data_IF_543766351186
#
_entry.id   IF_543766351186
#
_cell.length_a   1.000
_cell.length_b   1.000
_cell.length_c   1.000
_cell.angle_alpha   90.00
_cell.angle_beta   90.00
_cell.angle_gamma   90.00
#
_symmetry.space_group_name_H-M   'P 1'
#
loop_
_entity.id
_entity.type
_entity.pdbx_description
1 polymer ?
#
# COMPACT_ATOMS: atom_id res chain seq x y z
N UNK A 1 -0.95 -11.90 -7.43
CA UNK A 1 -1.69 -10.66 -7.28
C UNK A 1 -1.79 -10.40 -5.54
N UNK A 2 -1.98 -11.18 -4.64
CA UNK A 2 -2.15 -11.49 -3.08
C UNK A 2 -0.80 -11.06 -2.43
N UNK A 3 0.17 -10.22 -3.01
CA UNK A 3 1.40 -9.77 -2.70
C UNK A 3 2.19 -11.33 -2.55
N UNK A 4 1.95 -12.16 -3.44
CA UNK A 4 2.65 -13.54 -2.17
C UNK A 4 2.23 -14.09 -1.18
N UNK A 5 0.99 -14.16 -0.71
CA UNK A 5 0.09 -14.78 0.01
C UNK A 5 0.42 -16.05 -0.30
N UNK A 6 0.65 -17.05 1.12
CA UNK A 6 0.11 -18.74 0.41
C UNK A 6 -1.64 -18.74 0.16
N UNK A 7 -2.00 -19.53 -0.51
CA UNK A 7 -3.48 -19.22 -1.81
C UNK A 7 -4.29 -19.89 -0.08
N UNK A 8 -4.06 -20.53 0.79
CA UNK A 8 -4.51 -21.10 1.82
C UNK A 8 -4.72 -19.74 3.10
N UNK A 9 -4.03 -19.11 3.09
CA UNK A 9 -4.44 -17.36 3.39
C UNK A 9 -5.04 -16.17 2.63
N UNK A 10 -5.03 -16.69 1.49
CA UNK A 10 -5.36 -15.60 0.75
C UNK A 10 -7.10 -15.90 1.06
N UNK A 11 -7.99 -14.57 0.55
CA UNK A 11 -9.03 -14.26 0.63
C UNK A 11 -9.94 -14.59 -1.17
N UNK A 12 -10.43 -15.94 -0.67
CA UNK A 12 -11.06 -15.88 -2.53
C UNK A 12 -12.02 -14.41 -2.90
N UNK A 13 -12.79 -13.82 -1.67
CA UNK A 13 -13.51 -12.52 -2.42
C UNK A 13 -12.41 -11.53 -2.35
N UNK A 14 -10.98 -11.41 -2.46
CA UNK A 14 -10.25 -10.67 -2.65
C UNK A 14 -10.06 -10.52 -4.21
N UNK A 15 -9.70 -11.95 -4.45
CA UNK A 15 -9.79 -12.31 -5.99
C UNK A 15 -10.98 -12.17 -6.89
N UNK A 16 -11.87 -12.25 -6.05
CA UNK A 16 -13.25 -11.68 -7.45
C UNK A 16 -13.49 -10.12 -7.00
N UNK A 17 -13.02 -9.37 -6.06
CA UNK A 17 -13.15 -7.99 -6.00
C UNK A 17 -12.04 -7.51 -7.62
N UNK A 18 -10.79 -8.11 -7.51
CA UNK A 18 -9.92 -7.64 -8.79
C UNK A 18 -10.64 -7.75 -10.13
N UNK A 19 -10.90 -8.86 -9.79
CA UNK A 19 -11.65 -9.21 -11.38
C UNK A 19 -12.96 -8.52 -11.57
N UNK A 20 -13.69 -8.53 -10.69
CA UNK A 20 -15.03 -7.57 -10.68
C UNK A 20 -14.24 -5.62 -11.39
N UNK A 21 -13.73 -5.34 -10.52
CA UNK A 21 -12.80 -3.96 -11.19
C UNK A 21 -12.89 -3.95 -12.60
N UNK A 22 -12.59 -5.13 -13.05
CA UNK A 22 -11.89 -5.39 -14.33
C UNK A 22 -13.10 -5.86 -15.31
N UNK A 23 -14.19 -5.58 -14.97
CA UNK A 23 -15.59 -6.45 -15.42
C UNK A 23 -15.30 -7.92 -16.05
N UNK A 24 -14.85 -8.59 -15.10
CA UNK A 24 -14.25 -10.25 -15.20
C UNK A 24 -13.77 -10.62 -16.28
N UNK A 25 -12.92 -9.85 -16.99
CA UNK A 25 -11.71 -9.86 -17.84
C UNK A 25 -10.40 -9.78 -17.31
N UNK A 26 -9.61 -10.78 -17.41
CA UNK A 26 -8.20 -10.89 -16.88
C UNK A 26 -7.33 -9.90 -17.66
N UNK A 27 -7.67 -9.79 -19.18
CA UNK A 27 -6.59 -8.70 -19.90
C UNK A 27 -7.15 -7.44 -19.20
N UNK A 28 -8.44 -7.33 -19.52
CA UNK A 28 -8.43 -5.81 -18.85
C UNK A 28 -8.43 -5.64 -17.72
N UNK A 29 -7.82 -6.39 -16.70
CA UNK A 29 -7.27 -6.28 -15.16
C UNK A 29 -6.03 -6.14 -15.46
N UNK A 30 -4.92 -6.84 -16.10
CA UNK A 30 -4.16 -6.60 -16.61
C UNK A 30 -3.88 -5.71 -17.18
N UNK A 31 -3.99 -4.70 -18.12
CA UNK A 31 -4.34 -3.52 -18.83
C UNK A 31 -4.18 -1.93 -17.76
N UNK A 32 -5.84 -2.53 -17.35
CA UNK A 32 -6.13 -1.62 -15.96
C UNK A 32 -5.19 -1.18 -15.20
N UNK A 33 -4.34 -1.83 -14.35
CA UNK A 33 -3.22 -1.85 -13.60
C UNK A 33 -1.79 -1.91 -14.49
N UNK A 34 -1.66 -1.99 -15.19
CA UNK A 34 -0.38 -1.75 -15.71
C UNK A 34 -0.32 -0.48 -17.05
N UNK A 35 -1.62 -0.19 -17.58
CA UNK A 35 -1.37 1.31 -18.98
C UNK A 35 -0.88 2.28 -18.70
N UNK A 36 -1.16 2.88 -17.08
CA UNK A 36 -0.64 4.59 -16.90
C UNK A 36 0.23 4.10 -15.72
N UNK A 37 0.92 5.02 -16.02
CA UNK A 37 1.52 5.54 -14.80
C UNK A 37 1.16 7.05 -14.64
N UNK A 38 2.15 7.60 -13.12
CA UNK A 38 2.12 8.98 -12.78
C UNK A 38 3.19 9.42 -13.43
N UNK A 39 3.36 10.34 -13.97
CA UNK A 39 4.37 11.16 -14.54
C UNK A 39 5.27 11.53 -12.92
N UNK A 40 6.22 11.30 -12.86
CA UNK A 40 7.13 11.93 -11.29
C UNK A 40 6.98 11.06 -10.17
N UNK A 41 6.09 9.78 -10.64
CA UNK A 41 5.67 8.50 -9.77
C UNK A 41 4.57 9.12 -8.83
N UNK A 42 4.16 8.10 -7.39
CA UNK A 42 2.95 8.49 -6.91
C UNK A 42 3.37 9.64 -5.84
N UNK A 43 4.38 10.02 -5.40
CA UNK A 43 4.81 10.92 -4.98
C UNK A 43 4.95 12.12 -4.64
N UNK A 44 4.67 12.72 -6.46
CA UNK A 44 4.31 13.98 -7.31
C UNK A 44 2.83 13.96 -7.33
N UNK A 45 1.87 13.01 -7.24
CA UNK A 45 0.53 13.21 -6.71
C UNK A 45 0.18 13.75 -5.36
N UNK A 46 1.08 13.55 -4.06
CA UNK A 46 0.62 13.37 -3.18
C UNK A 46 1.31 14.61 -2.32
N UNK A 47 2.48 14.93 -3.23
CA UNK A 47 3.22 16.79 -3.10
C UNK A 47 1.75 17.77 -3.87
N UNK A 48 1.17 17.70 -5.21
CA UNK A 48 -0.10 17.85 -5.63
C UNK A 48 -1.08 18.37 -5.07
N UNK A 49 -1.21 17.25 -4.00
CA UNK A 49 -3.10 17.43 -2.97
C UNK A 49 -2.35 18.23 -2.38
N UNK A 50 -1.07 18.32 -1.30
CA UNK A 50 -0.33 18.48 0.18
C UNK A 50 -0.34 20.21 -0.62
N UNK A 51 0.34 20.52 -2.12
CA UNK A 51 0.89 22.22 -2.12
C UNK A 51 -0.66 22.53 -2.78
N UNK A 52 -2.20 22.21 -3.15
CA UNK A 52 -3.49 22.14 -3.41
C UNK A 52 -4.40 22.04 -2.31
N UNK A 53 -3.81 21.55 -1.34
CA UNK A 53 -4.71 21.55 -0.14
C UNK A 53 -5.11 23.05 0.97
N UNK A 54 -6.42 22.83 1.42
CA UNK A 54 -6.77 23.53 2.27
C UNK A 54 -6.22 23.03 3.49
N UNK A 55 -5.15 22.40 4.37
CA UNK A 55 -5.09 21.76 5.30
C UNK A 55 -3.36 21.73 5.64
N UNK A 56 -3.14 21.56 7.37
CA UNK A 56 -1.66 22.03 7.34
C UNK A 56 -1.55 20.53 7.32
N UNK A 57 -0.36 19.92 6.99
CA UNK A 57 0.76 18.86 7.27
C UNK A 57 1.34 19.12 7.87
N UNK A 58 1.77 17.82 9.35
CA UNK A 58 2.39 17.66 10.63
C UNK A 58 2.96 16.55 9.85
N UNK A 59 4.75 16.52 9.86
CA UNK A 59 5.16 15.16 9.45
C UNK A 59 6.63 15.04 10.75
N UNK A 60 6.50 14.13 10.97
CA UNK A 60 7.56 13.63 12.69
C UNK A 60 6.43 14.13 13.15
N UNK A 61 5.20 13.71 13.86
CA UNK A 61 4.40 13.90 14.41
C UNK A 61 3.78 12.62 15.13
N UNK A 62 4.02 11.26 15.23
CA UNK A 62 3.29 10.44 15.10
C UNK A 62 2.80 10.75 16.60
N UNK A 63 1.11 9.78 16.08
CA UNK A 63 -0.17 9.48 17.44
C UNK A 63 -0.07 8.61 18.17
N UNK A 64 -0.08 8.86 19.07
CA UNK A 64 0.03 7.86 20.34
C UNK A 64 -1.41 7.41 20.89
N UNK A 65 -2.61 8.14 21.02
CA UNK A 65 -3.76 8.39 21.18
C UNK A 65 -4.93 8.99 20.69
N UNK A 66 -6.37 8.50 20.41
CA UNK A 66 -7.14 8.87 19.79
C UNK A 66 -8.29 8.40 21.00
N UNK A 67 -9.05 10.13 21.41
CA UNK A 67 -9.90 9.94 22.40
C UNK A 67 -11.68 10.62 21.62
N UNK A 68 -12.46 9.50 22.35
CA UNK A 68 -13.73 10.47 21.65
C UNK A 68 -14.67 10.07 22.86
N UNK A 69 -15.26 12.03 22.92
CA UNK A 69 -16.61 11.85 24.21
C UNK A 69 -16.89 12.97 24.01
N UNK A 70 -18.34 12.69 24.10
CA UNK A 70 -19.10 13.78 23.79
C UNK A 70 -19.55 14.68 22.47
N UNK A 71 -19.19 13.88 21.12
CA UNK A 71 -19.38 14.34 20.17
C UNK A 71 -18.36 14.67 19.48
N UNK A 72 -17.21 15.22 21.08
CA UNK A 72 -15.18 15.19 20.11
C UNK A 72 -14.52 14.25 20.02
N UNK A 73 -13.30 14.13 19.60
CA UNK A 73 -12.23 13.71 19.29
C UNK A 73 -11.04 14.39 19.41
N UNK A 74 -10.21 13.88 20.76
CA UNK A 74 -9.05 14.47 20.79
C UNK A 74 -7.84 13.87 20.21
N UNK A 75 -7.05 13.70 19.77
CA UNK A 75 -5.44 13.29 19.16
C UNK A 75 -4.27 13.53 20.20
N UNK A 76 -3.40 12.59 20.56
CA UNK A 76 -2.68 13.08 21.13
C UNK A 76 -1.52 12.03 20.16
N UNK A 77 0.01 13.35 20.36
CA UNK A 77 0.58 12.98 19.60
C UNK A 77 1.91 11.97 20.48
N UNK A 78 2.94 11.54 20.36
CA UNK A 78 4.13 11.05 21.75
C UNK A 78 4.84 12.10 21.61
N UNK A 79 4.88 13.17 21.48
CA UNK A 79 5.65 14.50 22.22
C UNK A 79 4.35 15.02 23.52
N UNK A 80 3.10 14.43 23.26
CA UNK A 80 2.26 14.77 24.74
C UNK A 80 1.13 15.66 23.92
N UNK A 81 1.28 16.16 22.55
CA UNK A 81 0.55 17.92 22.35
C UNK A 81 -0.57 16.59 22.15
N UNK A 82 -2.18 17.83 22.48
CA UNK A 82 -3.22 17.46 22.33
C UNK A 82 -3.96 18.15 21.15
N UNK A 83 -5.23 17.69 20.29
CA UNK A 83 -5.49 18.21 18.93
C UNK A 83 -6.86 18.07 19.02
N UNK A 84 -7.48 18.90 19.30
CA UNK A 84 -9.35 18.71 19.92
C UNK A 84 -9.77 18.95 17.98
N UNK A 85 -11.03 18.16 17.59
CA UNK A 85 -11.15 18.11 17.14
C UNK A 85 -12.73 17.17 16.60
N UNK A 86 -13.49 17.58 15.77
CA UNK A 86 -15.10 16.95 16.07
C UNK A 86 -15.06 15.54 15.17
N UNK A 87 -14.15 14.81 13.92
CA UNK A 87 -14.34 13.96 13.29
C UNK A 87 -12.22 13.93 13.23
N UNK A 88 -11.96 12.47 13.26
CA UNK A 88 -10.71 11.60 12.82
C UNK A 88 -10.89 10.68 11.94
N UNK A 89 -10.08 10.74 10.61
CA UNK A 89 -9.92 9.90 9.98
C UNK A 89 -8.51 9.41 10.11
N UNK A 90 -8.82 7.80 10.45
CA UNK A 90 -7.62 7.32 10.89
C UNK A 90 -7.17 6.25 9.76
N UNK A 91 -5.92 6.51 8.97
CA UNK A 91 -5.68 6.34 7.85
C UNK A 91 -4.34 5.53 7.89
N UNK A 92 -4.23 5.19 8.53
CA UNK A 92 -2.91 4.54 8.88
C UNK A 92 -3.32 2.85 8.13
N UNK A 93 -2.00 2.26 7.82
CA UNK A 93 -1.52 1.01 7.71
C UNK A 93 -1.99 0.01 8.66
N UNK A 94 -2.90 -1.36 8.32
CA UNK A 94 -3.67 -2.04 9.33
C UNK A 94 -2.35 -2.45 10.59
N UNK A 95 -1.04 -2.62 10.36
CA UNK A 95 -0.29 -3.03 11.24
C UNK A 95 0.39 -2.21 11.99
N UNK A 96 -0.43 -1.24 11.73
CA UNK A 96 -0.11 0.39 12.43
C UNK A 96 -1.00 0.32 13.66
N UNK A 97 -2.32 0.17 13.01
CA UNK A 97 -3.31 0.78 14.54
C UNK A 97 -3.08 0.42 15.86
N UNK A 98 -2.68 -0.79 15.66
CA UNK A 98 -2.31 -1.26 17.23
C UNK A 98 -1.12 -0.55 17.91
N UNK A 99 -0.80 0.31 17.25
CA UNK A 99 0.49 1.24 18.19
C UNK A 99 -0.28 2.31 18.65
N UNK A 100 -1.42 2.62 18.47
CA UNK A 100 -2.24 3.86 19.06
C UNK A 100 -3.74 3.17 19.51
N UNK A 101 -3.78 3.92 20.99
CA UNK A 101 -4.74 4.14 21.77
C UNK A 101 -5.63 4.66 21.30
N UNK A 102 -7.08 3.91 21.67
CA UNK A 102 -8.29 4.36 21.32
C UNK A 102 -8.96 4.30 22.74
N UNK A 103 -9.59 5.49 23.09
CA UNK A 103 -10.60 5.26 23.96
C UNK A 103 -12.13 6.08 23.44
N UNK A 104 -13.47 5.46 23.53
CA UNK A 104 -13.21 4.13 23.35
C UNK A 104 -12.97 3.11 22.42
N UNK A 105 -12.48 1.70 23.02
CA UNK A 105 -11.82 0.82 22.79
C UNK A 105 -12.01 0.40 21.16
N UNK A 106 -11.41 0.45 20.08
CA UNK A 106 -11.88 -0.86 18.83
C UNK A 106 -12.55 -1.46 19.22
N UNK A 107 -12.66 -2.29 18.00
CA UNK A 107 -13.77 -3.46 18.69
C UNK A 107 -12.15 -4.71 18.36
N UNK A 108 -12.41 -5.86 19.22
CA UNK A 108 -11.39 -6.69 19.17
C UNK A 108 -10.84 -8.01 18.02
N UNK A 109 -11.91 -7.82 17.02
CA UNK A 109 -11.74 -8.16 15.80
C UNK A 109 -10.92 -6.96 15.16
N UNK A 110 -10.69 -6.08 14.54
CA UNK A 110 -10.52 -4.76 14.55
C UNK A 110 -8.79 -4.85 14.75
N UNK A 111 -8.67 -4.97 16.47
CA UNK A 111 -7.09 -5.09 17.02
C UNK A 111 -6.30 -6.57 17.06
N UNK A 112 -7.21 -7.51 16.41
CA UNK A 112 -6.54 -8.85 16.47
C UNK A 112 -6.08 -8.81 14.83
N UNK A 113 -6.83 -8.21 14.47
CA UNK A 113 -6.24 -7.82 12.52
C UNK A 113 -5.28 -7.45 12.62
N UNK A 114 -5.39 -6.18 13.45
CA UNK A 114 -4.11 -5.33 13.13
C UNK A 114 -2.77 -5.87 13.77
N UNK A 115 -3.48 -6.96 14.75
CA UNK A 115 -1.69 -7.80 15.62
C UNK A 115 -1.46 -8.45 14.52
N UNK A 116 -2.17 -9.18 14.28
CA UNK A 116 -2.40 -10.46 12.66
C UNK A 116 -1.39 -9.77 11.39
N UNK A 117 -1.98 -8.64 11.22
CA UNK A 117 -0.75 -7.74 10.36
C UNK A 117 -1.31 -8.47 8.95
N UNK A 118 -1.05 -7.79 7.68
CA UNK A 118 -1.14 -8.12 6.62
C UNK A 118 -0.37 -9.29 5.95
N UNK A 119 -1.18 -10.43 5.02
CA UNK A 119 -0.79 -12.33 4.80
C UNK A 119 0.13 -11.36 3.54
N UNK A 120 0.34 -10.47 3.10
CA UNK A 120 0.89 -10.31 1.89
C UNK A 120 2.46 -10.50 2.65
N UNK A 121 3.81 -10.96 1.55
CA UNK A 121 4.96 -10.85 2.02
C UNK A 121 6.02 -10.57 0.61
N UNK A 122 5.14 -10.29 -0.27
CA UNK A 122 5.71 -9.72 -1.39
C UNK A 122 6.45 -8.38 -1.72
N UNK A 123 7.82 -8.91 -2.39
CA UNK A 123 9.02 -7.76 -2.21
C UNK A 123 9.22 -7.50 -4.27
N UNK A 124 9.60 -6.07 -3.92
CA UNK A 124 9.83 -5.84 -5.60
C UNK A 124 11.50 -5.75 -5.46
N UNK A 125 12.10 -6.17 -6.11
CA UNK A 125 13.51 -5.40 -6.37
C UNK A 125 13.38 -4.87 -7.98
N UNK A 126 14.06 -3.72 -8.05
CA UNK A 126 14.45 -2.77 -9.24
C UNK A 126 15.86 -3.42 -9.06
N UNK A 127 16.55 -3.64 -10.65
CA UNK A 127 17.87 -3.49 -11.05
C UNK A 127 17.92 -2.68 -12.24
N UNK A 128 18.87 -1.64 -12.44
CA UNK A 128 19.20 -0.76 -13.41
C UNK A 128 19.78 -1.71 -14.49
N UNK A 129 20.23 -1.66 -15.79
CA UNK A 129 21.15 -2.60 -16.60
C UNK A 129 21.61 -2.17 -17.01
N UNK A 130 22.65 -2.15 -17.55
CA UNK A 130 24.23 -2.02 -18.24
C UNK A 130 23.56 -1.98 -19.91
N UNK A 131 23.25 -0.92 -20.19
CA UNK A 131 22.71 -1.41 -21.45
C UNK A 131 21.44 -2.32 -21.93
N UNK A 132 20.96 -2.00 -23.06
CA UNK A 132 19.51 -2.55 -23.48
C UNK A 132 19.62 -4.02 -23.79
N UNK A 133 18.29 -4.69 -23.31
CA UNK A 133 18.43 -6.18 -23.21
C UNK A 133 16.84 -6.26 -24.03
N UNK A 134 15.91 -7.43 -24.66
CA UNK A 134 15.02 -7.40 -25.00
C UNK A 134 13.86 -7.51 -23.75
N UNK A 135 12.53 -6.67 -24.26
CA UNK A 135 11.94 -6.18 -23.27
C UNK A 135 11.18 -7.60 -22.67
N UNK A 136 10.66 -7.70 -21.64
CA UNK A 136 10.17 -8.99 -21.09
C UNK A 136 9.13 -8.74 -20.16
N UNK A 137 8.37 -9.77 -20.38
CA UNK A 137 7.32 -10.15 -18.79
C UNK A 137 7.35 -11.39 -18.76
N UNK A 138 7.58 -12.04 -17.38
CA UNK A 138 8.23 -13.63 -17.29
C UNK A 138 7.62 -13.85 -15.82
N UNK A 139 7.67 -15.86 -15.70
CA UNK A 139 7.09 -16.16 -14.51
C UNK A 139 8.47 -17.35 -14.76
N UNK A 140 8.78 -17.45 -13.21
CA UNK A 140 9.93 -18.18 -12.69
C UNK A 140 9.75 -19.26 -12.43
N UNK A 141 10.25 -20.22 -11.90
CA UNK A 141 10.26 -21.54 -10.59
C UNK A 141 9.41 -20.96 -9.77
N UNK A 142 8.47 -22.08 -8.83
CA UNK A 142 7.58 -21.84 -7.36
C UNK A 142 8.92 -21.12 -6.85
N UNK A 143 10.22 -22.43 -6.76
CA UNK A 143 11.26 -22.47 -6.13
C UNK A 143 12.71 -20.99 -6.05
N UNK A 144 12.30 -20.44 -6.55
CA UNK A 144 13.02 -19.23 -6.58
C UNK A 144 12.37 -17.83 -6.23
N UNK A 145 13.59 -17.20 -5.74
CA UNK A 145 13.05 -16.28 -4.90
C UNK A 145 12.28 -14.74 -5.66
N UNK A 146 12.80 -14.81 -7.09
CA UNK A 146 11.29 -13.91 -7.66
C UNK A 146 10.94 -14.85 -9.10
N UNK A 147 9.60 -14.95 -8.29
CA UNK A 147 8.66 -15.83 -9.30
C UNK A 147 7.95 -15.05 -10.44
N UNK A 148 8.23 -13.41 -10.47
CA UNK A 148 7.77 -13.08 -11.69
C UNK A 148 8.58 -11.55 -11.35
N UNK A 149 8.83 -11.14 -13.10
CA UNK A 149 9.68 -10.39 -13.51
C UNK A 149 9.09 -9.57 -15.07
N UNK A 150 9.61 -8.31 -14.73
CA UNK A 150 9.32 -7.56 -16.41
C UNK A 150 10.34 -6.55 -16.67
N UNK A 151 10.36 -5.79 -17.65
CA UNK A 151 11.00 -4.82 -17.97
C UNK A 151 10.22 -3.34 -17.28
N UNK A 152 10.65 -2.89 -16.41
CA UNK A 152 10.02 -1.94 -15.64
C UNK A 152 9.38 -0.52 -16.82
N UNK A 153 10.96 -0.22 -16.90
CA UNK A 153 11.24 1.33 -17.92
C UNK A 153 12.53 1.00 -18.69
N UNK A 154 11.90 1.03 -20.04
CA UNK A 154 12.93 1.06 -21.15
C UNK A 154 13.40 2.53 -21.71
N UNK A 155 14.48 3.24 -21.38
CA UNK A 155 14.91 4.38 -21.53
C UNK A 155 15.86 3.86 -22.40
N UNK A 156 16.26 5.21 -23.38
CA UNK A 156 17.32 4.90 -24.59
C UNK A 156 18.75 4.22 -24.11
N UNK A 157 19.29 4.61 -22.80
CA UNK A 157 20.42 4.18 -22.32
C UNK A 157 20.59 3.05 -21.66
N UNK A 158 19.34 2.96 -20.94
CA UNK A 158 19.14 1.54 -20.14
C UNK A 158 17.90 1.21 -19.61
N UNK A 159 17.80 0.08 -18.91
CA UNK A 159 16.29 -0.20 -18.18
C UNK A 159 16.53 -0.42 -16.77
N UNK A 160 15.30 -0.37 -16.59
CA UNK A 160 15.10 -0.86 -15.24
C UNK A 160 14.19 -2.54 -15.35
N UNK A 161 14.46 -3.24 -14.52
CA UNK A 161 13.81 -4.57 -14.35
C UNK A 161 13.53 -4.46 -13.01
N UNK A 162 11.80 -4.98 -12.78
CA UNK A 162 11.55 -5.29 -11.91
C UNK A 162 11.51 -6.40 -11.75
N UNK A 163 11.77 -7.47 -10.81
CA UNK A 163 11.33 -8.61 -10.03
C UNK A 163 10.56 -8.93 -9.03
N UNK A 164 9.74 -9.92 -9.19
CA UNK A 164 9.00 -9.66 -7.60
C UNK A 164 8.89 -10.63 -7.32
N UNK A 165 8.76 -10.93 -6.11
CA UNK A 165 8.57 -12.52 -5.18
C UNK A 165 8.23 -12.40 -3.51
N UNK A 166 8.29 -13.37 -2.58
CA UNK A 166 8.35 -13.57 -1.18
C UNK A 166 9.34 -13.30 -1.26
#
# INVERSE_FOLDING_TARGET
>A
INGHAPSDKSSHLDQLRWYALSEFNLWNMWDNISRYRVAGGTKALIDQMAAGGRFETRLGEPVSAISQEDGDATVTTKRGEQIRTRTVIVALPLNCIQDVQFSPAISKVKLDASREGHTGSGTKVYMRTKGKHPVFLGHGKEDMPLTFGWTEYDDPEHQILCGFGA
#
